data_IF_099909783010
#
_entry.id   IF_099909783010
#
_cell.length_a   1.000
_cell.length_b   1.000
_cell.length_c   1.000
_cell.angle_alpha   90.00
_cell.angle_beta   90.00
_cell.angle_gamma   90.00
#
_symmetry.space_group_name_H-M   'P 1'
#
loop_
_entity.id
_entity.type
_entity.pdbx_description
1 polymer ?
#
# COMPACT_ATOMS: atom_id res chain seq x y z
N UNK A 1 0.91 -10.97 18.82
CA UNK A 1 2.03 -11.24 17.96
C UNK A 1 2.17 -12.79 17.51
N UNK A 2 1.06 -13.27 17.37
CA UNK A 2 0.32 -14.66 16.67
C UNK A 2 -0.34 -14.64 15.36
N UNK A 3 -0.56 -13.42 15.22
CA UNK A 3 -1.31 -12.96 13.51
C UNK A 3 -0.28 -13.34 12.27
N UNK A 4 0.51 -12.84 12.41
CA UNK A 4 1.17 -12.83 11.08
C UNK A 4 1.21 -13.67 10.50
N UNK A 5 1.45 -14.93 10.94
CA UNK A 5 1.90 -16.06 10.27
C UNK A 5 0.30 -16.83 9.90
N UNK A 6 -0.65 -16.81 10.00
CA UNK A 6 -1.99 -17.17 9.58
C UNK A 6 -2.64 -16.47 8.66
N UNK A 7 -2.26 -14.76 8.46
CA UNK A 7 -2.61 -14.13 7.45
C UNK A 7 -2.55 -14.74 5.76
N UNK A 8 -4.00 -14.72 5.02
CA UNK A 8 -3.67 -15.27 3.63
C UNK A 8 -3.69 -13.40 2.99
N UNK A 9 -3.36 -14.01 1.79
CA UNK A 9 -3.76 -12.60 0.40
C UNK A 9 -5.50 -12.45 0.79
N UNK A 10 -6.09 -12.85 0.81
CA UNK A 10 -7.69 -12.93 0.66
C UNK A 10 -8.17 -12.75 2.49
N UNK A 11 -8.72 -11.75 2.72
CA UNK A 11 -9.57 -11.59 3.90
C UNK A 11 -9.91 -13.08 4.70
N UNK A 12 -9.18 -13.39 5.87
CA UNK A 12 -9.68 -14.66 7.00
C UNK A 12 -10.62 -14.20 7.79
N UNK A 13 -11.66 -14.64 8.45
CA UNK A 13 -12.28 -14.39 9.60
C UNK A 13 -11.77 -14.49 10.75
N UNK A 14 -12.00 -13.19 11.95
CA UNK A 14 -10.53 -13.78 12.80
C UNK A 14 -11.97 -14.70 14.33
N UNK A 15 -11.16 -15.61 14.79
CA UNK A 15 -12.11 -15.88 15.64
C UNK A 15 -12.45 -15.25 17.12
N UNK A 16 -13.94 -14.60 17.77
CA UNK A 16 -14.13 -13.43 18.27
C UNK A 16 -13.36 -13.75 19.35
N UNK A 17 -12.95 -14.85 20.18
CA UNK A 17 -12.23 -15.24 21.14
C UNK A 17 -10.58 -14.07 21.03
N UNK A 18 -10.55 -14.41 19.96
CA UNK A 18 -8.73 -13.36 19.55
C UNK A 18 -8.94 -11.94 19.91
N UNK A 19 -10.12 -11.47 19.49
CA UNK A 19 -10.46 -9.65 19.70
C UNK A 19 -11.57 -8.96 20.36
N UNK A 20 -12.45 -10.17 20.60
CA UNK A 20 -13.98 -9.68 21.34
C UNK A 20 -12.99 -9.36 22.82
N UNK A 21 -13.06 -8.16 23.93
CA UNK A 21 -13.07 -7.98 25.01
C UNK A 21 -13.90 -8.52 25.79
N UNK A 22 -13.87 -8.98 27.45
CA UNK A 22 -15.20 -9.24 27.97
C UNK A 22 -16.38 -8.85 28.08
N UNK A 23 -16.50 -7.80 27.55
CA UNK A 23 -17.64 -6.50 27.25
C UNK A 23 -18.21 -7.92 26.09
N UNK A 24 -19.43 -8.13 26.32
CA UNK A 24 -20.72 -9.17 25.46
C UNK A 24 -21.50 -8.27 24.30
N UNK A 25 -20.73 -7.28 23.53
CA UNK A 25 -21.39 -6.68 22.95
C UNK A 25 -21.08 -6.70 21.60
N UNK A 26 -19.84 -7.18 21.05
CA UNK A 26 -19.66 -7.60 19.46
C UNK A 26 -20.35 -8.62 18.62
N UNK A 27 -21.60 -7.63 18.51
CA UNK A 27 -22.56 -8.21 17.28
C UNK A 27 -21.44 -8.30 15.94
N UNK A 28 -20.38 -8.12 15.60
CA UNK A 28 -19.73 -8.16 14.65
C UNK A 28 -18.47 -9.04 13.93
N UNK A 29 -18.30 -9.34 12.90
CA UNK A 29 -17.67 -10.11 12.28
C UNK A 29 -15.97 -8.87 12.32
N UNK A 30 -14.88 -9.25 12.31
CA UNK A 30 -13.55 -9.01 11.80
C UNK A 30 -12.58 -9.98 11.56
N UNK A 31 -12.77 -9.69 10.32
CA UNK A 31 -11.91 -10.38 9.00
C UNK A 31 -10.45 -9.55 9.27
N UNK A 32 -9.26 -10.18 8.47
CA UNK A 32 -8.18 -9.65 8.14
C UNK A 32 -7.56 -10.13 7.15
N UNK A 33 -6.29 -9.18 6.87
CA UNK A 33 -5.50 -10.07 6.00
C UNK A 33 -4.17 -9.41 5.82
N UNK A 34 -3.21 -10.13 4.93
CA UNK A 34 -1.82 -9.50 5.10
C UNK A 34 -1.71 -9.38 3.24
N UNK A 35 -1.78 -8.03 2.92
CA UNK A 35 -1.32 -7.90 1.29
C UNK A 35 -0.06 -8.66 0.97
N UNK A 36 -0.31 -9.23 -0.57
CA UNK A 36 0.29 -9.67 -1.09
C UNK A 36 0.73 -8.55 -2.33
N UNK A 37 1.57 -7.89 -2.85
CA UNK A 37 1.68 -6.88 -3.96
C UNK A 37 1.79 -7.02 -4.93
N UNK A 38 2.50 -8.91 -4.81
CA UNK A 38 2.87 -9.76 -6.23
C UNK A 38 1.24 -9.68 -6.77
N UNK A 39 0.60 -10.75 -5.84
CA UNK A 39 -0.83 -11.37 -6.44
C UNK A 39 -1.52 -10.33 -6.81
N UNK A 40 -1.89 -9.10 -5.92
CA UNK A 40 -2.62 -7.70 -6.42
C UNK A 40 -2.32 -7.30 -7.92
N UNK A 41 -1.15 -7.30 -7.88
CA UNK A 41 -0.53 -6.61 -9.24
C UNK A 41 -0.82 -7.88 -10.56
N UNK A 42 -0.69 -9.11 -10.44
CA UNK A 42 -0.75 -9.85 -11.36
C UNK A 42 -2.83 -10.34 -11.55
N UNK A 43 -3.56 -9.96 -10.45
CA UNK A 43 -4.58 -10.18 -10.30
C UNK A 43 -5.38 -8.62 -11.35
N UNK A 44 -4.58 -7.44 -11.38
CA UNK A 44 -4.77 -6.69 -11.88
C UNK A 44 -4.78 -6.48 -13.56
N UNK A 45 -3.52 -7.63 -13.64
CA UNK A 45 -2.70 -7.40 -15.03
C UNK A 45 -3.55 -8.53 -16.11
N UNK A 46 -3.97 -9.18 -15.19
CA UNK A 46 -5.62 -10.27 -15.70
C UNK A 46 -6.93 -9.89 -15.75
N UNK A 47 -6.85 -8.74 -15.14
CA UNK A 47 -8.25 -7.85 -15.05
C UNK A 47 -8.65 -7.07 -16.05
N UNK A 48 -7.41 -6.06 -16.17
CA UNK A 48 -7.14 -5.52 -17.44
C UNK A 48 -7.16 -6.09 -19.07
N UNK A 49 -6.12 -6.46 -18.66
CA UNK A 49 -5.64 -7.91 -20.34
C UNK A 49 -6.66 -7.60 -21.31
N UNK A 50 -6.59 -7.33 -22.39
CA UNK A 50 -7.77 -7.45 -23.36
C UNK A 50 -7.90 -9.28 -23.89
N UNK A 51 -6.69 -10.15 -23.48
CA UNK A 51 -7.03 -11.36 -23.23
C UNK A 51 -5.84 -11.86 -22.60
N UNK A 52 -6.05 -13.52 -22.42
CA UNK A 52 -5.49 -14.12 -21.91
C UNK A 52 -3.90 -14.55 -21.87
N UNK A 53 -3.55 -14.00 -23.39
CA UNK A 53 -2.16 -14.17 -24.13
C UNK A 53 -1.39 -12.85 -23.51
N UNK A 54 -2.30 -11.66 -24.02
CA UNK A 54 -1.63 -10.97 -23.05
C UNK A 54 -1.54 -10.49 -21.96
N UNK A 55 -1.98 -11.21 -21.15
CA UNK A 55 -2.12 -11.28 -19.32
C UNK A 55 -0.51 -12.14 -19.49
N UNK A 56 -0.55 -13.12 -20.10
CA UNK A 56 0.55 -14.32 -19.86
C UNK A 56 1.94 -13.65 -20.32
N UNK A 57 1.78 -12.75 -21.51
CA UNK A 57 2.97 -12.22 -22.25
C UNK A 57 3.41 -11.38 -20.92
N UNK A 58 3.01 -10.58 -20.25
CA UNK A 58 3.17 -8.99 -19.40
C UNK A 58 3.42 -10.51 -18.03
N UNK A 59 3.05 -11.07 -17.52
CA UNK A 59 3.31 -12.01 -16.37
C UNK A 59 4.70 -12.84 -16.64
N UNK A 60 4.68 -13.49 -17.11
CA UNK A 60 5.86 -13.99 -17.91
C UNK A 60 6.99 -13.14 -18.22
N UNK A 61 7.00 -12.21 -18.63
CA UNK A 61 8.33 -11.12 -18.64
C UNK A 61 9.20 -11.11 -17.80
N UNK A 62 10.00 -10.86 -17.65
CA UNK A 62 11.63 -11.12 -16.71
C UNK A 62 11.58 -9.82 -16.15
N UNK A 63 11.55 -8.65 -16.81
CA UNK A 63 11.38 -7.29 -16.10
C UNK A 63 10.04 -7.17 -15.43
N UNK A 64 8.87 -8.28 -15.74
CA UNK A 64 8.05 -7.48 -14.70
C UNK A 64 8.14 -8.62 -13.05
N UNK A 65 8.92 -9.51 -13.17
CA UNK A 65 9.46 -10.33 -11.98
C UNK A 65 10.33 -9.15 -10.89
N UNK A 66 10.97 -8.05 -11.75
CA UNK A 66 11.98 -7.22 -11.33
C UNK A 66 11.26 -5.83 -10.52
N UNK A 67 10.56 -5.79 -11.22
CA UNK A 67 9.30 -4.43 -10.86
C UNK A 67 8.38 -5.05 -9.91
N UNK A 68 8.01 -5.74 -9.97
CA UNK A 68 6.92 -6.47 -8.53
C UNK A 68 7.35 -6.65 -7.65
N UNK A 69 8.25 -7.01 -7.30
CA UNK A 69 9.39 -7.22 -5.98
C UNK A 69 10.50 -5.80 -5.67
N UNK A 70 10.84 -4.93 -6.50
CA UNK A 70 11.70 -3.85 -6.39
C UNK A 70 11.59 -2.78 -6.74
N UNK A 71 10.40 -2.00 -6.89
CA UNK A 71 9.78 -0.58 -7.51
C UNK A 71 9.34 -0.22 -6.12
N UNK A 72 10.04 0.89 -5.48
CA UNK A 72 9.39 1.63 -4.78
C UNK A 72 7.92 2.23 -4.97
N UNK A 73 7.32 2.16 -4.38
CA UNK A 73 6.14 2.91 -4.75
C UNK A 73 4.74 1.62 -5.41
N UNK A 74 5.53 0.66 -6.21
CA UNK A 74 4.31 -0.15 -6.37
C UNK A 74 3.71 -1.00 -5.40
N UNK A 75 4.21 -1.22 -4.39
CA UNK A 75 3.55 -1.91 -2.40
C UNK A 75 2.24 -1.18 -2.51
N UNK A 76 2.54 0.11 -2.52
CA UNK A 76 2.13 1.37 -1.84
C UNK A 76 0.53 1.23 -2.59
N UNK A 77 1.39 1.26 -4.00
CA UNK A 77 0.01 1.23 -5.15
C UNK A 77 -0.98 0.07 -5.06
N UNK A 78 -0.55 -1.22 -4.87
CA UNK A 78 -0.87 -2.25 -4.72
C UNK A 78 -1.87 -2.27 -3.46
N UNK A 79 -1.25 -1.73 -2.44
CA UNK A 79 -2.01 -1.46 -1.26
C UNK A 79 -3.81 -0.40 -1.01
N UNK A 80 -3.12 0.17 -1.87
CA UNK A 80 -4.32 0.95 -2.75
C UNK A 80 -5.31 0.56 -3.63
N UNK A 81 -5.01 0.18 -4.27
CA UNK A 81 -5.85 -1.45 -5.30
C UNK A 81 -6.44 -2.25 -4.63
N UNK A 82 -6.17 -2.56 -3.02
CA UNK A 82 -6.93 -3.91 -2.63
C UNK A 82 -7.59 -3.13 -1.92
N UNK A 83 -7.34 -1.91 -1.19
CA UNK A 83 -8.05 -1.01 -1.01
C UNK A 83 -9.47 -0.96 -1.59
N UNK A 84 -9.22 -0.06 -2.65
CA UNK A 84 -9.98 0.33 -3.77
C UNK A 84 -11.50 -1.63 -3.89
N UNK A 85 -10.79 -2.33 -4.29
CA UNK A 85 -11.19 -3.80 -4.08
C UNK A 85 -12.18 -4.18 -3.20
N UNK A 86 -11.70 -3.90 -2.07
CA UNK A 86 -12.13 -4.37 -0.62
C UNK A 86 -13.55 -3.34 -0.44
N UNK A 87 -13.29 -1.82 -0.66
CA UNK A 87 -14.10 -0.91 -0.82
C UNK A 87 -15.48 -1.03 -1.49
N UNK A 88 -15.02 -1.50 -3.12
CA UNK A 88 -16.02 -1.49 -4.25
C UNK A 88 -17.10 -3.30 -4.16
N UNK A 89 -16.53 -3.88 -3.09
CA UNK A 89 -17.01 -5.12 -2.94
C UNK A 89 -18.25 -5.24 -1.81
N UNK A 90 -17.96 -3.90 -1.14
CA UNK A 90 -19.57 -3.69 -0.47
C UNK A 90 -19.85 -4.63 0.87
N UNK A 91 -18.98 -5.57 1.11
CA UNK A 91 -18.63 -6.23 2.30
C UNK A 91 -18.22 -6.00 3.52
N UNK A 92 -18.01 -4.79 3.69
CA UNK A 92 -17.55 -4.38 5.04
C UNK A 92 -17.82 -3.31 5.90
N UNK A 93 -18.58 -2.81 6.93
CA UNK A 93 -19.04 -1.40 7.11
C UNK A 93 -17.58 -0.30 7.82
N UNK A 94 -16.48 -1.17 7.90
CA UNK A 94 -15.69 -0.40 8.03
C UNK A 94 -14.30 -1.12 7.29
N UNK A 95 -13.06 -0.39 6.59
CA UNK A 95 -12.07 -0.65 6.69
C UNK A 95 -10.87 -0.35 7.03
N UNK A 96 -9.80 -0.88 7.99
CA UNK A 96 -8.76 -0.68 8.71
C UNK A 96 -7.75 -0.89 7.89
N UNK A 97 -6.82 0.40 6.81
CA UNK A 97 -5.65 0.00 6.90
C UNK A 97 -4.30 0.28 7.47
N UNK A 98 -3.39 -0.74 7.65
CA UNK A 98 -2.66 -0.63 8.62
C UNK A 98 -1.07 -0.28 7.83
N UNK A 99 -1.10 1.24 8.12
CA UNK A 99 -0.13 1.59 7.05
C UNK A 99 1.57 1.07 7.28
N UNK A 100 2.52 0.77 6.75
CA UNK A 100 3.88 0.77 6.67
C UNK A 100 4.53 1.70 7.90
N UNK A 101 5.71 1.42 8.28
CA UNK A 101 6.21 2.60 9.33
C UNK A 101 6.75 3.65 8.56
N UNK A 102 6.44 5.01 9.46
CA UNK A 102 6.10 6.33 8.87
C UNK A 102 7.03 6.97 7.73
N UNK A 103 8.32 6.80 7.38
CA UNK A 103 9.13 6.80 5.93
C UNK A 103 8.15 6.73 4.94
N UNK A 104 7.52 5.75 4.86
CA UNK A 104 7.35 5.13 3.70
C UNK A 104 5.06 5.76 3.30
N UNK A 105 4.64 5.44 4.99
CA UNK A 105 3.43 5.96 4.73
C UNK A 105 2.79 7.02 4.08
N UNK A 106 3.59 8.07 3.75
CA UNK A 106 3.69 9.43 2.99
C UNK A 106 3.63 8.94 1.29
N UNK A 107 4.67 7.82 0.68
CA UNK A 107 4.69 7.36 0.07
C UNK A 107 3.43 6.42 -0.82
N UNK A 108 2.31 5.79 0.55
CA UNK A 108 1.43 5.57 0.17
C UNK A 108 0.29 6.40 -0.65
N UNK A 109 0.31 7.67 -0.13
CA UNK A 109 -0.78 8.67 -0.82
C UNK A 109 -0.22 8.85 -1.87
N UNK A 110 1.18 9.36 -1.77
CA UNK A 110 1.62 9.62 -3.89
C UNK A 110 1.37 8.72 -4.54
N UNK A 111 1.38 7.35 -4.29
CA UNK A 111 1.48 6.35 -5.45
C UNK A 111 0.53 6.53 -6.25
N UNK A 112 -1.16 6.97 -6.39
CA UNK A 112 -1.68 7.07 -7.60
C UNK A 112 -1.18 8.00 -8.06
N UNK A 113 -1.16 9.31 -7.48
CA UNK A 113 -0.10 10.45 -8.31
C UNK A 113 0.94 10.06 -9.35
N UNK A 114 1.98 9.36 -8.86
CA UNK A 114 3.30 8.85 -9.26
C UNK A 114 2.87 7.96 -10.12
N UNK A 115 2.19 7.09 -10.53
CA UNK A 115 1.66 6.34 -11.30
C UNK A 115 0.69 7.29 -12.48
N UNK A 116 0.07 7.96 -12.21
CA UNK A 116 -0.58 8.95 -13.10
C UNK A 116 0.77 9.51 -14.12
N UNK A 117 1.44 10.03 -13.20
CA UNK A 117 2.78 11.09 -13.58
C UNK A 117 3.58 10.16 -14.45
N UNK A 118 3.20 8.41 -14.21
CA UNK A 118 4.50 7.34 -15.12
C UNK A 118 3.10 7.32 -16.53
N UNK A 119 2.47 7.15 -16.28
CA UNK A 119 1.35 6.87 -17.53
C UNK A 119 1.17 8.03 -18.41
N UNK A 120 1.73 9.19 -18.00
CA UNK A 120 1.28 10.38 -18.57
C UNK A 120 2.56 10.66 -19.18
N UNK A 121 4.07 10.22 -18.49
CA UNK A 121 5.30 10.99 -19.24
C UNK A 121 5.33 10.65 -21.04
N UNK A 122 6.01 11.30 -21.36
CA UNK A 122 6.09 11.04 -23.08
C UNK A 122 6.57 9.92 -23.51
N UNK A 123 7.94 9.49 -22.89
CA UNK A 123 8.84 7.65 -23.06
C UNK A 123 7.75 6.92 -22.85
N UNK A 124 7.11 7.01 -21.74
CA UNK A 124 6.42 6.01 -21.91
C UNK A 124 5.01 5.89 -22.94
N UNK A 125 4.46 6.60 -23.15
CA UNK A 125 3.37 6.98 -24.30
C UNK A 125 4.17 6.91 -25.64
N UNK A 126 5.19 7.23 -25.81
CA UNK A 126 5.83 6.95 -27.35
C UNK A 126 6.54 5.22 -27.69
N UNK A 127 6.75 4.26 -26.26
CA UNK A 127 7.07 2.93 -26.06
C UNK A 127 5.78 2.45 -26.30
N UNK A 128 4.83 2.73 -26.04
CA UNK A 128 2.85 1.98 -25.48
C UNK A 128 2.45 2.86 -26.81
N UNK A 129 2.92 3.30 -27.79
CA UNK A 129 1.89 3.85 -28.96
C UNK A 129 1.51 2.50 -30.19
N UNK A 130 0.82 2.58 -30.42
CA UNK A 130 0.29 1.54 -31.28
C UNK A 130 1.02 1.83 -32.66
N UNK A 131 1.82 0.55 -32.81
CA UNK A 131 3.18 0.49 -34.57
C UNK A 131 2.25 1.28 -35.78
N UNK A 132 0.51 1.64 -35.93
CA UNK A 132 0.53 2.10 -36.78
C UNK A 132 0.07 3.47 -36.69
N UNK A 133 0.51 4.58 -36.08
CA UNK A 133 0.19 5.74 -35.43
C UNK A 133 1.41 6.37 -36.57
N UNK A 134 1.71 5.96 -37.69
CA UNK A 134 2.33 6.89 -38.68
C UNK A 134 3.80 8.18 -38.63
N UNK A 135 3.92 8.02 -36.74
CA UNK A 135 5.19 8.60 -36.04
C UNK A 135 6.68 7.63 -36.35
N UNK A 136 6.83 8.15 -37.72
CA UNK A 136 8.66 7.16 -38.11
C UNK A 136 9.43 8.22 -37.74
N UNK A 137 9.24 9.61 -36.98
CA UNK A 137 10.21 10.08 -36.33
C UNK A 137 10.13 9.57 -35.36
N UNK A 138 9.06 9.71 -34.31
CA UNK A 138 9.25 8.72 -33.27
C UNK A 138 10.19 7.63 -32.71
N UNK A 139 10.35 6.83 -33.73
CA UNK A 139 10.65 5.43 -34.07
C UNK A 139 12.23 5.90 -33.75
N UNK A 140 12.74 6.81 -34.64
CA UNK A 140 14.05 7.30 -34.27
C UNK A 140 15.01 7.32 -33.01
N UNK A 141 14.17 8.26 -32.23
CA UNK A 141 14.51 8.65 -30.68
C UNK A 141 14.16 7.60 -30.44
N UNK A 142 13.03 6.66 -30.24
CA UNK A 142 13.19 5.41 -29.15
C UNK A 142 14.22 4.52 -29.55
N UNK A 143 14.80 4.35 -30.80
CA UNK A 143 15.79 3.75 -31.05
C UNK A 143 17.11 4.37 -30.77
N UNK A 144 17.36 5.23 -30.98
CA UNK A 144 18.68 6.21 -30.02
C UNK A 144 18.85 6.08 -28.92
N UNK A 145 16.89 5.69 -28.13
CA UNK A 145 17.51 5.88 -26.62
C UNK A 145 17.52 4.48 -25.86
N UNK A 146 16.87 2.93 -26.19
CA UNK A 146 17.06 2.09 -26.53
C UNK A 146 18.45 1.65 -26.61
N UNK A 147 19.15 2.07 -27.93
CA UNK A 147 20.60 2.03 -27.90
C UNK A 147 21.89 2.28 -26.76
N UNK A 148 21.17 3.15 -26.39
CA UNK A 148 21.67 4.11 -25.46
C UNK A 148 22.34 3.21 -24.28
N UNK A 149 20.56 2.59 -23.71
CA UNK A 149 20.45 2.25 -22.83
C UNK A 149 20.95 0.63 -22.91
N UNK A 150 21.16 -0.07 -24.01
CA UNK A 150 21.25 -1.07 -24.19
C UNK A 150 22.86 -1.24 -23.93
N UNK A 151 23.80 -0.39 -24.39
CA UNK A 151 25.27 -0.13 -23.90
C UNK A 151 25.61 0.12 -22.83
N UNK A 152 24.76 0.40 -21.60
CA UNK A 152 24.70 0.94 -20.15
C UNK A 152 24.29 -0.89 -19.01
N UNK A 153 23.43 -1.22 -19.63
CA UNK A 153 22.59 -2.05 -18.89
C UNK A 153 22.31 -3.46 -19.79
N UNK A 154 22.83 -3.28 -20.74
CA UNK A 154 22.67 -4.84 -21.47
C UNK A 154 21.24 -4.98 -22.65
N UNK A 155 21.15 -5.16 -23.57
CA UNK A 155 20.08 -5.66 -24.57
C UNK A 155 19.31 -6.38 -24.05
N UNK A 156 19.44 -7.42 -23.95
CA UNK A 156 18.50 -8.27 -23.24
C UNK A 156 17.17 -8.21 -22.22
N UNK A 157 17.96 -6.91 -21.20
CA UNK A 157 17.42 -6.25 -20.04
C UNK A 157 16.39 -5.04 -21.04
N UNK A 158 17.16 -4.31 -21.70
CA UNK A 158 16.58 -3.48 -22.48
C UNK A 158 15.46 -3.65 -23.35
N UNK A 159 15.44 -4.83 -24.33
CA UNK A 159 14.66 -5.71 -24.99
C UNK A 159 13.32 -6.23 -23.87
N UNK A 160 13.73 -6.93 -22.75
CA UNK A 160 12.39 -7.26 -21.79
C UNK A 160 11.87 -6.24 -21.41
N UNK A 161 12.45 -4.89 -21.05
CA UNK A 161 10.98 -3.67 -20.39
C UNK A 161 10.75 -2.58 -21.70
N UNK A 162 11.60 -3.14 -22.88
CA UNK A 162 10.64 -2.68 -24.08
C UNK A 162 9.33 -3.45 -24.20
N UNK A 163 9.61 -4.60 -24.69
CA UNK A 163 8.41 -6.13 -24.51
C UNK A 163 7.12 -5.62 -23.32
N UNK A 164 7.62 -5.72 -22.26
CA UNK A 164 6.95 -5.44 -21.23
C UNK A 164 5.86 -4.23 -21.35
N UNK A 165 6.46 -3.09 -21.74
CA UNK A 165 5.63 -1.70 -21.97
C UNK A 165 4.63 -1.67 -22.77
N UNK A 166 5.14 -2.69 -24.25
CA UNK A 166 4.56 -2.81 -25.62
C UNK A 166 3.71 -3.91 -25.09
N UNK A 167 3.34 -4.70 -23.95
CA UNK A 167 2.20 -5.71 -23.73
C UNK A 167 1.51 -5.33 -23.34
N UNK A 168 1.59 -3.90 -22.32
CA UNK A 168 0.47 -3.06 -21.65
C UNK A 168 -0.44 -2.03 -22.43
N UNK A 169 0.00 -2.27 -23.78
CA UNK A 169 -0.61 -1.54 -24.70
C UNK A 169 -2.19 -1.60 -24.73
N UNK A 170 -3.08 -0.62 -24.64
CA UNK A 170 -4.37 -0.54 -23.95
C UNK A 170 -4.80 -0.51 -22.60
N UNK A 171 -3.93 -1.15 -21.65
CA UNK A 171 -4.23 -1.20 -20.64
C UNK A 171 -4.56 0.19 -19.37
N UNK A 172 -3.71 1.29 -20.56
CA UNK A 172 -3.03 2.37 -19.58
C UNK A 172 -4.74 3.11 -18.99
N UNK A 173 -5.48 3.05 -19.26
CA UNK A 173 -6.92 3.91 -19.34
C UNK A 173 -7.59 3.06 -17.96
N UNK A 174 -7.30 2.09 -18.44
CA UNK A 174 -7.78 1.03 -16.99
C UNK A 174 -6.88 1.55 -15.68
N UNK A 175 -5.65 1.63 -15.99
CA UNK A 175 -4.58 1.65 -14.84
C UNK A 175 -5.10 3.37 -14.35
N UNK A 176 -5.01 4.36 -15.14
CA UNK A 176 -5.37 5.43 -15.42
C UNK A 176 -6.98 5.94 -14.10
N UNK A 177 -7.93 5.10 -14.48
CA UNK A 177 -9.49 5.50 -14.28
C UNK A 177 -9.09 5.02 -12.83
N UNK A 178 -8.19 3.46 -12.59
CA UNK A 178 -8.48 3.08 -10.77
C UNK A 178 -7.63 4.63 -10.36
N UNK A 179 -6.39 4.49 -10.64
CA UNK A 179 -5.97 5.44 -9.98
C UNK A 179 -6.43 7.17 -9.63
N UNK A 180 -7.46 7.08 -10.09
CA UNK A 180 -8.14 8.43 -10.08
C UNK A 180 -9.47 7.86 -8.63
N UNK A 181 -9.68 6.72 -9.01
CA UNK A 181 -10.82 6.53 -8.20
C UNK A 181 -10.57 6.02 -6.61
N UNK A 182 -9.33 5.66 -6.38
CA UNK A 182 -8.25 5.52 -5.10
C UNK A 182 -8.26 6.95 -4.44
N UNK A 183 -7.66 7.77 -5.44
CA UNK A 183 -7.80 9.35 -5.07
C UNK A 183 -8.79 9.72 -4.34
N UNK A 184 -9.78 9.87 -4.79
CA UNK A 184 -11.39 9.98 -5.04
C UNK A 184 -11.71 8.74 -3.61
N UNK A 185 -11.58 8.15 -3.24
CA UNK A 185 -11.56 7.64 -2.09
C UNK A 185 -10.70 7.71 -0.63
N UNK A 186 -9.72 8.30 -0.70
CA UNK A 186 -8.64 8.63 0.10
C UNK A 186 -8.95 10.28 0.07
N UNK A 187 -9.83 10.73 -0.19
CA UNK A 187 -10.08 12.68 -0.30
C UNK A 187 -11.77 12.01 0.27
N UNK A 188 -12.60 11.19 0.33
CA UNK A 188 -13.80 11.41 0.65
C UNK A 188 -13.90 12.00 2.00
N UNK A 189 -14.83 12.38 2.46
CA UNK A 189 -14.70 12.29 3.94
C UNK A 189 -15.51 11.54 4.79
N UNK A 190 -15.63 9.76 4.76
CA UNK A 190 -15.56 8.89 5.05
C UNK A 190 -14.71 7.98 5.43
N UNK A 191 -13.21 8.91 4.84
CA UNK A 191 -11.98 8.38 4.77
C UNK A 191 -11.45 9.15 6.49
N UNK A 192 -10.64 8.56 6.96
CA UNK A 192 -10.13 8.81 8.25
C UNK A 192 -9.08 8.74 8.42
N UNK A 193 -8.18 9.68 8.74
CA UNK A 193 -6.62 9.41 9.20
C UNK A 193 -6.41 9.59 10.81
N UNK A 194 -6.08 8.63 11.17
CA UNK A 194 -5.66 8.11 12.57
C UNK A 194 -4.40 8.09 12.93
N UNK A 195 -3.36 9.01 13.76
CA UNK A 195 -1.57 8.98 13.68
C UNK A 195 -2.11 7.63 15.10
N UNK A 196 -1.16 7.07 15.04
CA UNK A 196 -0.66 5.82 16.14
C UNK A 196 1.12 6.32 16.61
N UNK A 197 0.95 6.46 17.57
CA UNK A 197 2.65 6.81 17.99
C UNK A 197 2.73 6.38 19.55
N UNK A 198 3.56 6.86 19.81
CA UNK A 198 4.21 6.68 21.71
C UNK A 198 4.78 7.52 22.47
N UNK A 199 4.92 7.75 23.33
CA UNK A 199 5.25 8.76 24.53
C UNK A 199 6.70 9.32 24.17
N UNK A 200 7.39 8.27 23.72
CA UNK A 200 8.78 8.46 22.86
C UNK A 200 8.75 9.84 22.27
N UNK A 201 9.79 10.92 22.55
CA UNK A 201 10.35 11.89 21.99
C UNK A 201 10.24 11.99 20.20
N UNK A 202 11.30 10.79 20.39
CA UNK A 202 11.70 10.69 18.41
C UNK A 202 10.25 10.38 17.66
N UNK A 203 9.36 9.54 18.14
CA UNK A 203 7.85 9.04 17.79
C UNK A 203 7.10 9.96 17.75
N UNK A 204 7.02 10.89 18.69
CA UNK A 204 6.50 12.67 18.39
C UNK A 204 6.76 12.98 17.77
N UNK A 205 8.05 13.67 17.59
CA UNK A 205 8.48 14.22 16.25
C UNK A 205 8.29 14.10 15.17
N UNK A 206 7.79 12.48 14.87
CA UNK A 206 7.98 12.22 13.72
C UNK A 206 5.99 11.57 13.72
N UNK A 207 5.43 11.69 14.92
CA UNK A 207 3.97 12.14 14.31
C UNK A 207 3.56 13.45 13.89
N UNK A 208 4.39 14.67 14.18
CA UNK A 208 4.02 16.19 14.04
C UNK A 208 4.52 16.13 12.28
N UNK A 209 5.18 15.39 12.09
CA UNK A 209 5.81 15.28 10.77
C UNK A 209 4.78 14.87 10.04
N UNK A 210 4.62 13.79 10.33
CA UNK A 210 3.58 13.00 9.53
C UNK A 210 2.01 13.88 9.43
N UNK A 211 2.02 14.28 10.86
CA UNK A 211 0.31 15.68 10.50
C UNK A 211 0.69 16.46 9.62
N UNK A 212 1.76 16.77 9.47
CA UNK A 212 2.12 18.14 8.57
C UNK A 212 1.73 17.97 7.00
N UNK A 213 2.60 16.62 7.16
CA UNK A 213 2.67 16.41 5.78
C UNK A 213 1.23 15.97 5.24
N UNK A 214 0.74 15.22 5.93
CA UNK A 214 -1.25 14.57 5.69
C UNK A 214 -1.73 15.93 5.50
N UNK A 215 -1.45 16.79 6.36
CA UNK A 215 -1.95 18.27 6.00
C UNK A 215 -1.98 19.14 4.74
N UNK A 216 -0.26 18.98 4.30
CA UNK A 216 -0.12 19.71 2.62
C UNK A 216 -0.42 18.72 1.44
N UNK A 217 -1.01 17.62 1.75
CA UNK A 217 -1.13 16.67 0.71
C UNK A 217 -3.12 17.14 0.79
N UNK A 218 -4.04 18.02 1.89
CA UNK A 218 -5.26 18.82 1.63
C UNK A 218 -6.00 17.72 2.68
N UNK A 219 -5.27 16.98 3.30
CA UNK A 219 -6.38 15.90 4.02
C UNK A 219 -6.24 16.25 5.65
N UNK A 220 -6.91 15.71 6.53
CA UNK A 220 -6.97 16.00 8.05
C UNK A 220 -6.72 14.93 8.87
N UNK A 221 -5.65 15.00 10.08
CA UNK A 221 -5.31 14.04 11.43
C UNK A 221 -7.19 14.39 11.81
N UNK A 222 -7.91 13.14 11.73
CA UNK A 222 -8.79 12.57 12.63
C UNK A 222 -8.90 12.12 14.21
N UNK A 223 -7.92 12.03 14.65
CA UNK A 223 -7.29 11.50 15.89
C UNK A 223 -6.03 10.92 15.89
N UNK A 224 -5.65 10.83 17.17
CA UNK A 224 -4.42 10.27 17.65
C UNK A 224 -4.34 9.37 18.71
N UNK A 225 -3.62 7.93 18.53
CA UNK A 225 -3.25 7.16 19.73
C UNK A 225 -1.88 7.59 19.92
N UNK A 226 -2.31 7.70 21.48
CA UNK A 226 -0.61 7.30 21.90
C UNK A 226 -0.27 6.28 22.72
N UNK A 227 -0.01 4.74 22.18
CA UNK A 227 0.10 3.84 22.45
C UNK A 227 1.07 3.74 23.24
N UNK A 228 1.72 2.64 24.41
CA UNK A 228 2.36 1.90 25.29
C UNK A 228 3.04 3.06 26.20
N UNK A 229 1.61 3.91 26.36
CA UNK A 229 1.73 4.53 27.86
C UNK A 229 1.81 3.88 29.18
N UNK A 230 3.25 4.63 30.17
CA UNK A 230 2.95 3.95 31.55
C UNK A 230 2.25 3.78 32.07
N UNK A 231 1.95 2.97 33.19
CA UNK A 231 0.56 3.36 34.10
C UNK A 231 1.05 4.69 34.82
N UNK A 232 -0.03 5.46 35.21
CA UNK A 232 0.34 6.44 35.51
C UNK A 232 0.60 5.70 37.69
N UNK A 233 1.53 5.81 38.03
CA UNK A 233 2.10 5.58 39.17
C UNK A 233 1.33 6.93 40.04
N UNK A 234 0.65 7.02 40.84
CA UNK A 234 0.43 7.81 42.06
C UNK A 234 -1.11 8.47 42.04
N UNK A 235 -1.61 7.97 41.40
CA UNK A 235 -2.81 8.76 41.23
C UNK A 235 -4.04 7.71 42.03
N UNK A 236 -3.96 6.24 42.43
CA UNK A 236 -4.79 5.37 43.03
C UNK A 236 -4.37 5.98 44.78
N UNK A 237 -6.08 5.91 45.15
CA UNK A 237 -6.09 6.58 46.77
C UNK A 237 -5.53 4.90 47.24
N UNK A 238 -4.58 4.77 48.30
CA UNK A 238 -3.62 3.82 48.52
C UNK A 238 -4.16 2.59 48.71
N UNK A 239 -5.13 2.07 48.71
CA UNK A 239 -5.08 0.63 48.77
C UNK A 239 -4.45 -0.24 47.57
N UNK A 240 -4.67 0.75 46.20
CA UNK A 240 -4.03 -0.38 45.05
C UNK A 240 -2.57 -0.10 44.45
N UNK A 241 -2.23 0.51 45.57
CA UNK A 241 -0.42 1.16 45.33
C UNK A 241 -0.02 0.28 46.38
N UNK A 242 -0.42 -0.22 47.51
CA UNK A 242 -0.12 -1.26 48.43
C UNK A 242 -0.41 -2.78 47.70
N UNK A 243 -1.34 -3.25 47.38
CA UNK A 243 -1.37 -4.15 46.69
C UNK A 243 -0.85 -4.82 45.55
N UNK A 244 -0.43 -3.44 44.62
CA UNK A 244 0.85 -3.53 43.52
C UNK A 244 2.17 -3.89 44.32
N UNK A 245 2.87 -3.22 45.38
CA UNK A 245 3.95 -3.23 46.09
C UNK A 245 3.87 -4.43 46.56
N UNK A 246 2.53 -5.10 47.24
CA UNK A 246 2.55 -6.53 47.85
C UNK A 246 3.00 -7.37 46.50
N UNK A 247 2.50 -7.64 45.70
CA UNK A 247 2.70 -8.20 44.72
C UNK A 247 4.17 -8.50 43.99
N UNK A 248 4.53 -6.77 43.65
CA UNK A 248 6.04 -6.91 43.19
C UNK A 248 7.42 -7.60 43.87
N UNK A 249 7.02 -7.53 45.86
CA UNK A 249 7.21 -7.95 46.66
C UNK A 249 7.85 -9.51 46.20
N UNK A 250 6.54 -10.41 45.93
CA UNK A 250 6.48 -11.44 45.50
C UNK A 250 7.31 -12.46 44.69
N UNK A 251 7.98 -11.26 43.75
CA UNK A 251 8.53 -12.16 42.35
C UNK A 251 9.83 -12.26 42.88
N UNK A 252 10.34 -13.50 42.37
CA UNK A 252 11.46 -14.10 42.64
C UNK A 252 12.68 -13.00 41.69
N UNK A 253 13.57 -12.78 42.60
CA UNK A 253 15.05 -11.84 42.45
C UNK A 253 15.44 -12.32 41.04
N UNK A 254 15.55 -11.54 39.75
CA UNK A 254 16.13 -12.84 38.60
C UNK A 254 17.73 -12.33 38.65
#
# INVERSE_FOLDING_TARGET
>A
MLFRSELAPDPVVIDPAHWAGTHDRAGGELSAMMLDPKQTFDALVVRHAADDAQAERILGNGFYGSISSALGGTQEYMAMEKLHELHDADRYDLIVVDTPPSRHALDFLDAPERLLRLLDNRVFRLITAPARTGLRAAGFAVQALVRTASRIIGTAVVDDIVAFFRAFEGMEEGFRTRARRVQQLIAEPTTRFVLVTSPRRDAVEEAEHFAQAIGDHGYRVDGLIVNRVHPMFGHDRGGALHARAAALRGLPAS
#
